data_IF_165063959996
#
_entry.id   IF_165063959996
#
_cell.length_a   1.000
_cell.length_b   1.000
_cell.length_c   1.000
_cell.angle_alpha   90.00
_cell.angle_beta   90.00
_cell.angle_gamma   90.00
#
_symmetry.space_group_name_H-M   'P 1'
#
loop_
_entity.id
_entity.type
_entity.pdbx_description
1 polymer ?
#
# COMPACT_ATOMS: atom_id res chain seq x y z
N UNK A 1 5.26 -5.05 -18.39
CA UNK A 1 5.45 -6.25 -17.40
C UNK A 1 5.86 -7.07 -16.93
N UNK A 2 6.53 -7.74 -18.04
CA UNK A 2 7.51 -9.18 -17.82
C UNK A 2 9.29 -8.25 -17.38
N UNK A 3 9.38 -7.21 -17.76
CA UNK A 3 11.04 -6.82 -17.70
C UNK A 3 10.92 -6.47 -16.54
N UNK A 4 9.59 -5.77 -15.81
CA UNK A 4 10.27 -5.10 -14.32
C UNK A 4 9.86 -6.33 -13.43
N UNK A 5 9.44 -7.14 -13.73
CA UNK A 5 9.29 -8.82 -12.88
C UNK A 5 10.86 -9.47 -12.92
N UNK A 6 11.26 -9.29 -14.26
CA UNK A 6 12.63 -10.19 -14.23
C UNK A 6 13.46 -9.53 -13.48
N UNK A 7 13.61 -7.65 -13.38
CA UNK A 7 14.36 -6.81 -12.78
C UNK A 7 14.34 -6.70 -11.34
N UNK A 8 13.10 -7.14 -10.75
CA UNK A 8 12.71 -7.18 -9.17
C UNK A 8 12.82 -8.73 -8.48
N UNK A 9 13.19 -9.68 -9.99
CA UNK A 9 13.78 -11.33 -9.43
C UNK A 9 15.04 -11.16 -9.14
N UNK A 10 15.85 -10.16 -10.34
CA UNK A 10 17.18 -10.53 -10.20
C UNK A 10 17.94 -9.48 -9.19
N UNK A 11 17.12 -8.53 -8.63
CA UNK A 11 17.03 -7.64 -7.32
C UNK A 11 17.39 -8.27 -6.45
N UNK A 12 16.30 -8.92 -6.26
CA UNK A 12 16.13 -10.02 -5.43
C UNK A 12 17.12 -11.22 -5.02
N UNK A 13 17.46 -11.65 -6.10
CA UNK A 13 18.64 -13.27 -6.20
C UNK A 13 20.15 -12.67 -6.16
N UNK A 14 19.96 -11.09 -6.36
CA UNK A 14 21.37 -10.87 -6.67
C UNK A 14 21.95 -10.34 -4.80
N UNK A 15 20.60 -9.89 -3.75
CA UNK A 15 20.83 -9.30 -2.44
C UNK A 15 21.22 -10.79 -1.81
N UNK A 16 20.23 -12.08 -2.14
CA UNK A 16 20.45 -13.55 -1.55
C UNK A 16 21.95 -13.97 -2.10
N UNK A 17 22.91 -13.61 -2.57
CA UNK A 17 24.19 -13.86 -3.51
C UNK A 17 25.40 -13.34 -2.41
N UNK A 18 25.10 -12.07 -1.93
CA UNK A 18 25.97 -11.19 -0.96
C UNK A 18 26.51 -11.84 0.43
N UNK A 19 26.26 -13.24 0.85
CA UNK A 19 26.23 -13.35 2.13
C UNK A 19 27.24 -14.29 2.55
N UNK A 20 28.25 -13.74 2.82
CA UNK A 20 29.73 -14.80 3.70
C UNK A 20 29.98 -14.32 4.55
N UNK A 21 28.68 -13.27 5.84
CA UNK A 21 29.65 -13.29 6.72
C UNK A 21 28.69 -13.35 8.29
N UNK A 22 28.40 -13.43 9.16
CA UNK A 22 27.57 -13.61 10.16
C UNK A 22 26.44 -12.31 10.30
N UNK A 23 26.09 -11.95 9.20
CA UNK A 23 25.18 -10.84 9.15
C UNK A 23 23.83 -11.48 9.07
N UNK A 24 22.92 -10.78 9.79
CA UNK A 24 21.26 -11.38 10.10
C UNK A 24 20.53 -11.41 8.81
N UNK A 25 19.91 -12.15 7.81
CA UNK A 25 19.23 -11.65 6.98
C UNK A 25 17.74 -12.20 7.49
N UNK A 26 16.97 -11.23 6.86
CA UNK A 26 15.40 -11.90 7.23
C UNK A 26 14.69 -11.53 6.05
N UNK A 27 13.73 -12.40 5.33
CA UNK A 27 12.27 -12.09 4.95
C UNK A 27 11.24 -12.11 6.01
N UNK A 28 10.32 -10.48 5.61
CA UNK A 28 9.49 -10.19 6.09
C UNK A 28 7.85 -10.75 5.10
N UNK A 29 6.89 -10.64 5.92
CA UNK A 29 5.79 -10.39 4.62
C UNK A 29 4.64 -10.05 5.88
N UNK A 30 4.07 -8.85 5.84
CA UNK A 30 3.49 -7.92 6.23
C UNK A 30 2.29 -7.28 5.58
N UNK A 31 0.99 -7.46 6.44
CA UNK A 31 -0.01 -6.81 5.88
C UNK A 31 -0.43 -5.59 6.82
N UNK A 32 -0.99 -4.77 5.71
CA UNK A 32 -1.18 -2.70 6.60
C UNK A 32 -2.13 -2.62 5.94
N UNK A 33 -2.67 -1.28 6.22
CA UNK A 33 -3.87 -0.34 5.79
C UNK A 33 -3.18 0.14 4.60
N UNK A 34 -3.82 0.52 3.04
CA UNK A 34 -3.23 1.63 2.21
C UNK A 34 -2.34 2.02 2.07
N UNK A 35 -1.79 3.07 1.29
CA UNK A 35 -1.06 3.88 1.63
C UNK A 35 -1.86 5.51 1.73
N UNK A 36 -1.90 6.34 2.38
CA UNK A 36 -2.12 7.51 2.56
C UNK A 36 -2.26 8.09 1.07
N UNK A 37 -1.23 7.74 -0.01
CA UNK A 37 -1.69 8.52 -0.92
C UNK A 37 -2.51 7.69 -1.67
N UNK A 38 -2.42 6.24 -1.71
CA UNK A 38 -3.76 5.45 -2.68
C UNK A 38 -5.16 6.48 -1.59
N UNK A 39 -5.18 6.92 -1.02
CA UNK A 39 -6.32 7.58 0.19
C UNK A 39 -7.00 8.38 -0.49
N UNK A 40 -5.45 9.27 -0.91
CA UNK A 40 -5.57 10.72 -1.04
C UNK A 40 -5.98 10.87 -2.89
N UNK A 41 -5.20 9.92 -3.95
CA UNK A 41 -5.32 9.78 -5.10
C UNK A 41 -6.82 9.08 -5.27
N UNK A 42 -7.33 8.41 -4.66
CA UNK A 42 -8.92 7.97 -5.05
C UNK A 42 -9.89 8.64 -4.66
N UNK A 43 -9.54 8.49 -3.17
CA UNK A 43 -11.34 9.61 -2.79
C UNK A 43 -11.19 10.76 -2.74
N UNK A 44 -9.85 11.58 -3.35
CA UNK A 44 -9.95 12.68 -3.55
C UNK A 44 -10.79 13.09 -5.09
N UNK A 45 -10.18 12.55 -5.62
CA UNK A 45 -10.83 12.71 -7.45
C UNK A 45 -12.25 12.34 -7.84
N UNK A 46 -12.56 10.69 -6.41
CA UNK A 46 -13.56 10.33 -6.77
C UNK A 46 -14.82 10.86 -5.53
N UNK A 47 -14.13 11.70 -4.60
CA UNK A 47 -15.57 12.26 -3.67
C UNK A 47 -15.99 13.25 -3.96
N UNK A 48 -14.82 14.44 -4.09
CA UNK A 48 -15.25 15.58 -5.29
C UNK A 48 -16.17 15.12 -6.54
N UNK A 49 -15.99 14.05 -7.34
CA UNK A 49 -16.76 13.30 -8.16
C UNK A 49 -17.96 12.55 -7.91
N UNK A 50 -18.09 12.51 -6.49
CA UNK A 50 -19.26 11.68 -6.06
C UNK A 50 -20.85 12.62 -5.95
N UNK A 51 -20.89 13.77 -6.57
CA UNK A 51 -21.47 14.17 -7.11
C UNK A 51 -21.63 14.60 -8.30
N UNK A 52 -21.41 14.21 -9.08
CA UNK A 52 -21.16 13.74 -10.44
C UNK A 52 -22.42 14.07 -10.96
N UNK A 53 -21.76 15.19 -12.19
CA UNK A 53 -22.79 15.87 -13.44
C UNK A 53 -23.50 14.60 -14.30
N UNK A 54 -22.55 13.17 -14.01
CA UNK A 54 -23.13 11.81 -14.97
C UNK A 54 -24.04 10.86 -14.14
N UNK A 55 -24.33 10.86 -13.03
CA UNK A 55 -25.25 10.35 -12.44
C UNK A 55 -24.50 8.89 -11.78
N UNK A 56 -23.21 9.03 -11.71
CA UNK A 56 -22.48 7.57 -10.94
C UNK A 56 -22.50 7.89 -9.15
N UNK A 57 -22.18 7.22 -9.12
CA UNK A 57 -22.20 6.93 -7.54
C UNK A 57 -20.87 6.25 -7.06
N UNK A 58 -19.52 6.46 -6.59
CA UNK A 58 -18.56 5.42 -6.01
C UNK A 58 -18.63 4.70 -4.80
N UNK A 59 -18.60 3.46 -4.88
CA UNK A 59 -18.24 2.40 -3.17
C UNK A 59 -17.10 2.35 -3.65
N UNK A 60 -16.21 2.08 -2.46
CA UNK A 60 -14.65 1.66 -2.75
C UNK A 60 -14.79 0.94 -1.51
N UNK A 61 -13.97 -0.81 -1.51
CA UNK A 61 -13.60 -1.69 -0.61
C UNK A 61 -12.54 -2.04 -0.46
N UNK A 62 -12.08 -1.19 -0.08
CA UNK A 62 -10.56 -1.24 1.08
C UNK A 62 -10.11 -2.98 1.39
N UNK A 63 -8.84 -3.31 0.77
CA UNK A 63 -8.34 -4.34 0.52
C UNK A 63 -6.90 -3.88 1.49
N UNK A 64 -6.91 -4.66 2.44
CA UNK A 64 -5.27 -4.54 3.05
C UNK A 64 -3.63 -5.11 2.23
N UNK A 65 -3.23 -4.50 2.08
CA UNK A 65 -1.98 -4.65 0.88
C UNK A 65 -1.04 -5.74 1.94
N UNK A 66 -0.43 -6.23 0.88
CA UNK A 66 0.50 -7.66 1.36
C UNK A 66 1.61 -6.86 0.82
N UNK A 67 2.64 -6.64 2.13
CA UNK A 67 3.95 -6.46 1.71
C UNK A 67 5.16 -7.72 1.88
N UNK A 68 6.30 -7.38 0.79
CA UNK A 68 7.04 -8.62 0.77
C UNK A 68 8.56 -7.69 1.26
N UNK A 69 8.65 -8.00 2.29
CA UNK A 69 10.33 -7.16 3.09
C UNK A 69 11.31 -7.97 2.77
N UNK A 70 12.34 -7.60 3.09
CA UNK A 70 13.67 -7.90 2.98
C UNK A 70 14.92 -7.30 4.19
N UNK A 71 14.86 -7.65 4.89
CA UNK A 71 16.40 -6.65 6.04
C UNK A 71 17.49 -7.48 6.34
N UNK A 72 18.05 -6.56 6.08
CA UNK A 72 19.54 -7.11 6.27
C UNK A 72 20.51 -6.21 7.60
N UNK A 73 20.30 -6.63 8.17
CA UNK A 73 21.28 -6.39 9.71
C UNK A 73 22.72 -6.16 9.53
N UNK A 74 23.39 -5.07 9.29
CA UNK A 74 24.77 -5.04 9.55
C UNK A 74 25.52 -4.25 10.48
N UNK A 75 24.56 -4.30 11.57
CA UNK A 75 25.10 -3.87 12.83
C UNK A 75 24.13 -4.32 14.21
N UNK A 76 24.65 -4.74 15.39
CA UNK A 76 23.79 -5.24 16.07
C UNK A 76 22.23 -4.42 16.61
N UNK A 77 22.49 -2.95 16.29
CA UNK A 77 21.15 -1.69 16.11
C UNK A 77 21.11 -1.23 15.14
N UNK A 78 21.93 -1.99 13.79
CA UNK A 78 21.12 -1.33 12.59
C UNK A 78 20.53 -1.95 11.41
N UNK A 79 19.76 -2.12 11.03
CA UNK A 79 19.18 -2.53 9.93
C UNK A 79 18.67 -1.88 8.66
N UNK A 80 19.00 -2.53 7.38
CA UNK A 80 18.49 -1.77 6.39
C UNK A 80 16.84 -3.41 5.74
N UNK A 81 15.96 -2.14 5.40
CA UNK A 81 15.13 -3.03 4.91
C UNK A 81 14.88 -2.88 3.72
N UNK A 82 14.39 -3.27 2.96
CA UNK A 82 13.52 -2.83 1.44
C UNK A 82 12.44 -3.35 1.36
N UNK A 83 11.33 -3.25 0.84
CA UNK A 83 9.79 -3.40 0.73
C UNK A 83 9.14 -3.45 -0.47
N UNK A 84 8.49 -4.72 -1.38
CA UNK A 84 7.69 -4.40 -2.41
C UNK A 84 6.20 -4.76 -1.13
N UNK A 85 5.36 -3.62 -1.47
CA UNK A 85 4.12 -3.45 -1.32
C UNK A 85 3.33 -3.97 -2.91
N UNK A 86 1.81 -4.61 -2.43
CA UNK A 86 0.94 -4.91 -3.32
C UNK A 86 -0.24 -5.18 -2.88
N UNK A 87 -1.28 -3.95 -3.33
CA UNK A 87 -2.87 -4.25 -2.78
C UNK A 87 -3.99 -3.84 -3.97
N UNK A 88 -4.33 -4.40 -3.64
CA UNK A 88 -5.85 -4.11 -4.85
C UNK A 88 -7.02 -3.47 -4.11
N UNK A 89 -7.65 -2.17 -5.40
CA UNK A 89 -8.66 -1.55 -4.78
C UNK A 89 -10.29 -2.06 -5.49
N UNK A 90 -10.80 -2.28 -5.20
CA UNK A 90 -12.43 -3.05 -5.62
C UNK A 90 -13.26 -2.01 -5.37
N UNK A 91 -13.87 -1.38 -6.67
CA UNK A 91 -14.73 -0.26 -6.40
C UNK A 91 -15.47 -0.26 -7.54
N UNK A 92 -16.84 -0.46 -6.69
CA UNK A 92 -18.26 -0.64 -7.80
C UNK A 92 -18.74 0.64 -8.34
N UNK A 93 -18.94 1.37 -9.36
CA UNK A 93 -19.52 2.04 -10.08
C UNK A 93 -21.11 2.19 -10.18
N UNK A 94 -22.15 2.91 -9.52
CA UNK A 94 -23.13 3.10 -9.97
C UNK A 94 -23.40 3.83 -11.03
N UNK A 95 -24.30 3.23 -11.79
CA UNK A 95 -24.85 4.81 -12.65
C UNK A 95 -26.46 4.42 -12.69
N UNK A 96 -26.84 5.32 -12.22
CA UNK A 96 -28.31 5.98 -12.55
C UNK A 96 -28.69 6.23 -13.85
N UNK A 97 -30.08 5.69 -14.20
CA UNK A 97 -30.49 5.96 -15.26
C UNK A 97 -31.11 7.42 -15.19
N UNK A 98 -31.18 8.26 -16.45
CA UNK A 98 -31.94 8.89 -16.98
C UNK A 98 -33.73 9.65 -16.56
N UNK A 99 -33.84 10.56 -16.11
CA UNK A 99 -35.17 11.03 -15.56
C UNK A 99 -35.90 10.84 -17.42
N UNK A 100 -37.19 10.46 -17.68
CA UNK A 100 -37.96 9.99 -18.63
C UNK A 100 -37.98 11.39 -18.84
N UNK A 101 -37.51 11.67 -20.62
CA UNK A 101 -37.88 12.90 -21.17
C UNK A 101 -36.48 13.77 -21.27
N UNK A 102 -35.53 13.38 -20.60
CA UNK A 102 -34.32 13.94 -20.42
C UNK A 102 -33.54 13.08 -21.72
N UNK A 103 -32.83 14.23 -22.54
CA UNK A 103 -32.17 13.61 -23.92
C UNK A 103 -30.59 13.92 -23.70
N UNK A 104 -29.99 13.04 -23.30
CA UNK A 104 -28.45 12.98 -22.97
C UNK A 104 -27.57 13.42 -22.99
N UNK A 105 -27.26 15.04 -23.28
CA UNK A 105 -25.94 15.65 -23.65
C UNK A 105 -25.17 15.79 -21.87
N UNK A 106 -24.23 15.04 -21.91
CA UNK A 106 -23.34 15.29 -20.69
C UNK A 106 -23.03 16.38 -20.63
N UNK A 107 -23.38 17.58 -20.30
CA UNK A 107 -22.68 18.61 -19.71
C UNK A 107 -22.79 18.36 -18.09
N UNK A 108 -20.93 19.08 -17.94
CA UNK A 108 -20.51 18.88 -16.44
C UNK A 108 -20.74 20.13 -15.68
N UNK A 109 -22.02 20.52 -16.22
CA UNK A 109 -22.84 21.67 -15.28
C UNK A 109 -23.31 21.17 -13.87
N UNK A 110 -23.22 21.48 -12.56
CA UNK A 110 -24.21 21.19 -11.54
C UNK A 110 -25.59 21.48 -11.60
N UNK A 111 -26.27 21.77 -13.03
CA UNK A 111 -27.44 21.12 -12.60
C UNK A 111 -27.77 19.96 -13.49
N UNK A 112 -27.07 19.44 -14.12
CA UNK A 112 -27.08 17.98 -14.38
C UNK A 112 -27.43 16.72 -13.28
N UNK A 113 -27.20 17.23 -12.14
CA UNK A 113 -27.33 16.63 -10.71
C UNK A 113 -28.55 16.31 -10.87
N UNK A 114 -29.71 17.00 -11.33
CA UNK A 114 -31.11 16.65 -11.27
C UNK A 114 -31.70 15.92 -12.40
N UNK A 115 -30.66 15.42 -13.34
CA UNK A 115 -31.24 14.94 -15.05
C UNK A 115 -31.68 13.28 -14.46
N UNK A 116 -30.68 12.75 -13.32
CA UNK A 116 -30.74 11.12 -13.01
C UNK A 116 -32.16 10.74 -12.39
N UNK A 117 -32.70 9.52 -12.12
CA UNK A 117 -33.79 9.00 -11.00
C UNK A 117 -32.49 7.96 -9.84
N UNK A 118 -31.84 9.07 -9.14
CA UNK A 118 -31.77 8.16 -7.92
C UNK A 118 -32.32 6.98 -7.16
N UNK A 119 -33.52 7.21 -7.49
CA UNK A 119 -34.84 6.25 -6.74
C UNK A 119 -34.48 4.84 -7.42
N UNK A 120 -34.37 5.05 -9.04
CA UNK A 120 -34.30 3.80 -9.60
C UNK A 120 -32.79 2.82 -9.30
N UNK A 121 -33.09 1.17 -9.67
CA UNK A 121 -32.00 0.69 -9.14
C UNK A 121 -31.05 1.39 -10.34
N UNK A 122 -29.51 1.32 -9.77
CA UNK A 122 -28.68 1.96 -10.87
C UNK A 122 -27.72 0.02 -11.36
N UNK A 123 -27.19 0.35 -12.49
CA UNK A 123 -26.14 -0.34 -12.83
C UNK A 123 -25.06 -0.15 -12.51
N UNK A 124 -24.39 -1.29 -11.80
CA UNK A 124 -23.44 -1.60 -11.07
C UNK A 124 -22.19 -2.11 -11.79
N UNK A 125 -21.56 -1.46 -12.31
CA UNK A 125 -20.02 -2.16 -12.95
C UNK A 125 -19.01 -2.53 -11.75
N UNK A 126 -18.14 -3.49 -11.68
CA UNK A 126 -16.87 -3.68 -10.60
C UNK A 126 -15.68 -3.40 -11.41
N UNK A 127 -14.83 -2.60 -10.51
CA UNK A 127 -14.05 -2.22 -11.43
C UNK A 127 -12.65 -2.68 -10.48
N UNK A 128 -11.57 -3.24 -10.99
CA UNK A 128 -10.60 -3.59 -9.53
C UNK A 128 -9.51 -3.19 -10.19
N UNK A 129 -8.53 -2.08 -9.28
CA UNK A 129 -7.16 -1.73 -10.03
C UNK A 129 -5.91 -2.18 -8.94
N UNK A 130 -4.68 -2.94 -9.35
CA UNK A 130 -3.62 -3.17 -8.51
C UNK A 130 -2.87 -2.32 -8.30
N UNK A 131 -1.71 -1.94 -7.13
CA UNK A 131 -1.39 -0.99 -6.78
C UNK A 131 -0.13 -1.27 -6.13
N UNK A 132 1.02 -0.48 -6.60
CA UNK A 132 2.40 -1.57 -5.91
C UNK A 132 3.22 0.05 -5.56
N UNK A 133 4.07 -0.55 -4.35
CA UNK A 133 5.10 0.10 -4.06
C UNK A 133 6.22 -0.34 -3.70
N UNK A 134 7.67 0.13 -3.81
CA UNK A 134 8.80 0.12 -3.23
C UNK A 134 9.54 0.77 -2.44
N UNK A 135 9.24 0.38 -0.90
CA UNK A 135 10.15 1.56 0.23
C UNK A 135 11.57 0.53 0.36
N UNK A 136 12.31 1.49 0.88
CA UNK A 136 13.89 1.35 1.08
C UNK A 136 13.88 2.11 2.98
N UNK A 137 14.40 1.62 4.10
CA UNK A 137 14.59 1.94 4.86
C UNK A 137 15.80 1.46 5.75
N UNK A 138 16.10 2.79 6.80
CA UNK A 138 17.22 2.03 8.02
C UNK A 138 16.09 2.27 9.16
N UNK A 139 16.07 1.13 9.57
CA UNK A 139 15.91 0.48 11.00
C UNK A 139 17.16 0.78 12.18
N UNK A 140 16.79 1.83 13.29
CA UNK A 140 17.81 1.73 14.25
C UNK A 140 16.84 0.85 15.73
N UNK A 141 17.00 -0.29 16.12
CA UNK A 141 16.78 -0.66 17.52
C UNK A 141 17.26 0.00 18.65
N UNK A 142 16.25 0.54 19.32
CA UNK A 142 16.96 1.14 20.69
C UNK A 142 16.47 0.35 21.82
N UNK A 143 15.56 -0.48 21.54
CA UNK A 143 15.79 -1.85 22.46
C UNK A 143 16.24 -3.15 21.93
N UNK A 144 16.97 -3.55 22.91
CA UNK A 144 16.73 -5.23 21.76
C UNK A 144 17.13 -6.22 23.40
N UNK A 145 16.53 -6.96 23.13
CA UNK A 145 16.33 -8.15 24.27
C UNK A 145 16.35 -9.66 23.42
N UNK A 146 16.58 -10.53 24.00
CA UNK A 146 16.48 -11.98 23.24
C UNK A 146 15.46 -12.29 22.59
N UNK A 147 14.19 -11.82 22.93
CA UNK A 147 12.84 -12.41 22.26
C UNK A 147 12.15 -10.83 21.99
N UNK A 148 12.78 -9.91 21.86
CA UNK A 148 12.00 -8.94 21.50
C UNK A 148 12.95 -7.32 21.57
N UNK A 149 13.29 -6.72 20.31
CA UNK A 149 13.52 -5.90 20.37
C UNK A 149 12.01 -4.22 19.66
N UNK A 150 12.40 -3.71 19.73
CA UNK A 150 11.97 -2.44 19.77
C UNK A 150 12.90 -1.53 18.58
N UNK A 151 12.57 -0.71 17.64
CA UNK A 151 13.01 0.07 16.58
C UNK A 151 12.10 0.95 16.13
N UNK A 152 12.94 2.59 15.84
CA UNK A 152 12.58 2.95 14.38
C UNK A 152 12.89 3.36 13.25
N UNK A 153 12.33 3.32 12.51
CA UNK A 153 12.72 3.28 10.77
C UNK A 153 12.33 4.78 10.32
N UNK A 154 13.49 4.87 9.08
CA UNK A 154 13.34 6.13 7.95
C UNK A 154 13.82 6.08 7.02
N UNK A 155 13.40 6.28 6.07
CA UNK A 155 13.41 6.07 4.48
C UNK A 155 12.76 6.23 3.23
N UNK A 156 12.74 6.27 1.99
CA UNK A 156 11.99 6.73 1.39
C UNK A 156 11.05 5.71 0.07
N UNK A 157 10.15 5.79 -0.14
CA UNK A 157 9.56 4.67 -0.90
C UNK A 157 8.80 5.39 -2.74
N UNK A 158 8.70 4.58 -3.36
CA UNK A 158 7.67 5.12 -4.67
C UNK A 158 6.80 4.39 -4.81
N UNK A 159 5.47 4.53 -5.62
CA UNK A 159 4.33 4.67 -5.67
C UNK A 159 4.52 3.79 -7.20
N UNK A 160 4.05 2.69 -8.23
CA UNK A 160 4.02 2.57 -9.43
C UNK A 160 3.04 3.25 -9.82
N UNK A 161 2.86 4.14 -10.56
CA UNK A 161 2.08 4.95 -10.85
C UNK A 161 1.72 6.63 -10.91
N UNK A 162 2.93 6.62 -9.81
CA UNK A 162 2.62 7.96 -9.14
C UNK A 162 4.75 8.11 -8.93
N UNK A 163 5.50 8.34 -9.56
CA UNK A 163 6.97 8.11 -9.37
C UNK A 163 7.40 9.41 -8.35
N UNK A 164 6.93 9.42 -7.38
CA UNK A 164 7.42 10.94 -6.73
C UNK A 164 7.46 10.01 -5.57
N UNK A 165 9.25 10.26 -5.10
CA UNK A 165 9.01 9.80 -3.55
C UNK A 165 8.51 10.21 -2.13
N UNK A 166 8.12 9.05 -1.33
CA UNK A 166 7.29 9.29 -0.50
C UNK A 166 8.31 9.19 0.64
N UNK A 167 8.47 9.93 1.69
CA UNK A 167 9.21 9.88 2.59
C UNK A 167 8.29 8.36 3.35
N UNK A 168 9.48 7.49 4.21
CA UNK A 168 9.17 6.35 4.89
C UNK A 168 9.40 6.48 6.19
N UNK A 169 8.19 6.80 7.11
CA UNK A 169 8.78 7.09 8.73
C UNK A 169 8.00 6.21 9.81
N UNK A 170 8.74 5.51 10.45
CA UNK A 170 7.99 4.61 11.01
C UNK A 170 8.55 4.59 12.70
N UNK A 171 8.08 5.47 13.38
CA UNK A 171 8.60 6.20 14.65
C UNK A 171 8.49 4.53 15.57
N UNK A 172 7.48 3.59 15.78
CA UNK A 172 7.81 2.86 16.85
C UNK A 172 7.38 1.20 15.55
N UNK A 173 8.25 0.16 15.95
CA UNK A 173 8.08 -0.80 15.55
C UNK A 173 8.54 -1.77 16.40
N UNK A 174 8.03 -3.28 16.50
CA UNK A 174 8.34 -3.96 17.42
C UNK A 174 8.78 -5.26 16.33
N UNK A 175 9.77 -5.89 17.45
CA UNK A 175 9.91 -7.89 16.45
C UNK A 175 9.95 -8.20 17.81
N UNK A 176 9.53 -9.54 18.10
CA UNK A 176 9.13 -9.82 18.81
C UNK A 176 8.83 -11.68 18.37
N UNK A 177 9.73 -12.40 19.23
CA UNK A 177 9.91 -14.09 18.50
C UNK A 177 11.05 -14.42 18.92
N UNK A 178 11.53 -15.86 19.17
CA UNK A 178 12.35 -16.72 19.69
C UNK A 178 12.49 -17.54 18.53
N UNK A 179 14.41 -17.23 17.77
CA UNK A 179 14.39 -18.38 17.17
C UNK A 179 14.31 -18.18 15.44
N UNK A 180 14.37 -18.53 14.63
CA UNK A 180 14.26 -18.46 12.86
C UNK A 180 12.62 -17.31 13.14
N UNK A 181 11.75 -17.76 13.80
CA UNK A 181 10.42 -16.98 13.17
C UNK A 181 10.18 -15.96 14.28
N UNK A 182 9.92 -14.55 13.69
CA UNK A 182 9.32 -14.11 14.71
C UNK A 182 8.17 -13.00 14.12
N UNK A 183 6.80 -12.26 15.16
CA UNK A 183 6.47 -11.17 14.78
C UNK A 183 6.92 -9.95 14.23
N UNK A 184 5.98 -9.28 13.74
CA UNK A 184 6.26 -7.70 13.46
C UNK A 184 5.40 -6.81 13.63
N UNK A 185 5.29 -5.61 14.33
CA UNK A 185 4.05 -4.70 13.78
C UNK A 185 5.03 -3.55 14.18
N UNK A 186 4.17 -2.69 13.39
CA UNK A 186 5.13 -1.25 12.83
C UNK A 186 3.72 -0.19 12.55
N UNK A 187 4.17 0.72 13.34
CA UNK A 187 3.52 1.99 13.28
C UNK A 187 3.99 2.79 12.07
N UNK A 188 3.55 3.16 11.02
CA UNK A 188 4.27 3.85 10.18
C UNK A 188 3.43 4.74 8.97
N UNK A 189 4.38 5.43 8.35
CA UNK A 189 3.56 6.20 7.40
C UNK A 189 4.57 6.33 6.27
N UNK A 190 3.95 5.72 4.73
CA UNK A 190 4.82 5.53 3.83
C UNK A 190 4.04 5.08 2.80
N UNK A 191 4.72 5.02 1.50
CA UNK A 191 4.19 4.96 -0.08
C UNK A 191 3.72 3.53 -0.05
N UNK A 192 3.68 2.59 0.71
CA UNK A 192 2.97 1.47 0.85
C UNK A 192 1.86 0.83 1.89
N UNK A 193 1.99 1.48 3.06
CA UNK A 193 1.05 1.76 4.07
C UNK A 193 1.32 2.96 5.24
N UNK A 194 -0.40 2.88 5.47
CA UNK A 194 -0.50 4.25 6.73
C UNK A 194 -1.06 3.35 7.74
N UNK A 195 -0.78 4.05 8.99
CA UNK A 195 -0.93 3.71 9.89
C UNK A 195 -0.25 2.46 10.44
N UNK A 196 -0.34 1.72 9.98
CA UNK A 196 0.82 0.10 10.45
C UNK A 196 0.45 -0.97 9.51
N UNK A 197 1.42 -1.90 10.07
CA UNK A 197 1.61 -3.03 9.33
C UNK A 197 1.95 -4.05 10.44
N UNK A 198 1.26 -5.56 10.43
CA UNK A 198 1.81 -6.21 11.02
C UNK A 198 1.68 -7.63 10.36
N UNK A 199 2.82 -8.61 11.19
CA UNK A 199 3.17 -9.34 9.99
C UNK A 199 4.16 -10.28 10.90
N UNK A 200 4.70 -11.42 9.95
CA UNK A 200 5.88 -12.73 10.08
C UNK A 200 7.23 -12.12 9.82
N UNK A 201 8.60 -12.53 10.36
CA UNK A 201 9.51 -12.32 9.46
C UNK A 201 9.95 -13.52 9.71
N UNK A 202 11.12 -14.05 9.22
CA UNK A 202 11.74 -15.28 9.11
C UNK A 202 13.55 -15.00 8.97
N UNK A 203 14.24 -15.68 9.82
CA UNK A 203 15.76 -15.20 9.91
C UNK A 203 16.51 -16.26 8.88
N UNK A 204 17.05 -15.74 8.18
CA UNK A 204 18.17 -16.74 7.48
C UNK A 204 19.34 -17.27 7.95
#
# INVERSE_FOLDING_TARGET
>A
MKRILTIACALVCAVLSASAQEKQHSLEITTGYPSILHNLEYPWAYRTMEMTSNGQTYKEHYQPGINIGYTYQWRKRWEVNTMVNVHLTIMDISQYPLLPGVEGTATSSPEATNQYDWNADPTVTRQTDVFGAFCASVRYKWLVRDNFSMYSALGAGISIGFPIPIPYIAPIGIKFGKGKVYGIIEANVSAATTFGMAGIGIRL
#
